data_IF_330949983343
#
_entry.id   IF_330949983343
#
_cell.length_a   1.000
_cell.length_b   1.000
_cell.length_c   1.000
_cell.angle_alpha   90.00
_cell.angle_beta   90.00
_cell.angle_gamma   90.00
#
_symmetry.space_group_name_H-M   'P 1'
#
loop_
_entity.id
_entity.type
_entity.pdbx_description
1 polymer ?
#
# COMPACT_ATOMS: atom_id res chain seq x y z
N UNK A 1 67.17 -10.40 -23.51
CA UNK A 1 66.96 -11.56 -23.64
C UNK A 1 65.53 -11.37 -22.59
N UNK A 2 64.01 -11.41 -22.89
CA UNK A 2 63.53 -12.96 -22.69
C UNK A 2 63.30 -13.25 -21.18
N UNK A 3 62.37 -12.95 -20.12
CA UNK A 3 61.00 -13.33 -20.93
C UNK A 3 60.06 -12.66 -19.76
N UNK A 4 58.72 -12.41 -20.36
CA UNK A 4 57.64 -12.12 -19.33
C UNK A 4 57.03 -13.72 -18.54
N UNK A 5 56.64 -13.35 -17.53
CA UNK A 5 55.47 -14.04 -17.05
C UNK A 5 54.33 -12.67 -16.14
N UNK A 6 53.34 -12.08 -16.60
CA UNK A 6 52.28 -12.97 -17.02
C UNK A 6 51.47 -13.48 -15.69
N UNK A 7 51.16 -12.32 -14.39
CA UNK A 7 50.00 -12.53 -13.83
C UNK A 7 48.42 -11.38 -14.38
N UNK A 8 47.76 -12.69 -14.80
CA UNK A 8 46.20 -12.03 -15.63
C UNK A 8 45.56 -11.96 -14.46
N UNK A 9 45.05 -11.07 -13.96
CA UNK A 9 43.97 -11.18 -12.73
C UNK A 9 42.43 -11.18 -13.45
N UNK A 10 41.93 -12.24 -13.00
CA UNK A 10 40.69 -12.56 -13.63
C UNK A 10 39.73 -11.87 -12.81
N UNK A 11 39.48 -10.63 -13.83
CA UNK A 11 37.97 -10.07 -14.06
C UNK A 11 37.26 -11.24 -13.85
N UNK A 12 36.26 -11.64 -13.09
CA UNK A 12 35.15 -12.78 -13.06
C UNK A 12 34.04 -11.41 -13.84
N UNK A 13 33.55 -11.79 -14.84
CA UNK A 13 32.18 -11.11 -15.01
C UNK A 13 30.94 -11.53 -13.79
N UNK A 14 30.89 -10.43 -13.07
CA UNK A 14 29.31 -11.19 -12.36
C UNK A 14 28.20 -10.72 -13.10
N UNK A 15 27.93 -11.92 -13.09
CA UNK A 15 26.72 -11.66 -13.70
C UNK A 15 25.36 -11.43 -13.86
N UNK A 16 24.61 -10.64 -15.01
CA UNK A 16 23.29 -9.90 -15.31
C UNK A 16 22.17 -10.05 -14.05
N UNK A 17 22.61 -10.85 -13.04
CA UNK A 17 21.19 -11.33 -12.20
C UNK A 17 20.97 -10.14 -11.58
N UNK A 18 20.97 -9.00 -10.98
CA UNK A 18 20.65 -7.39 -10.12
C UNK A 18 19.94 -7.13 -10.58
N UNK A 19 19.40 -7.07 -11.90
CA UNK A 19 17.97 -6.35 -12.15
C UNK A 19 16.38 -7.15 -12.04
N UNK A 20 16.34 -7.36 -11.10
CA UNK A 20 15.43 -8.01 -10.03
C UNK A 20 14.86 -7.39 -8.95
N UNK A 21 14.56 -5.91 -9.02
CA UNK A 21 12.91 -5.71 -7.70
C UNK A 21 12.64 -4.41 -8.62
N UNK A 22 11.59 -5.19 -9.54
CA UNK A 22 10.46 -4.20 -9.55
C UNK A 22 9.19 -4.66 -8.60
N UNK A 23 8.69 -3.81 -8.59
CA UNK A 23 7.12 -4.12 -7.37
C UNK A 23 7.00 -3.19 -6.57
N UNK A 24 6.07 -2.47 -6.36
CA UNK A 24 5.50 -1.59 -5.31
C UNK A 24 6.03 -0.85 -4.19
N UNK A 25 5.80 0.50 -4.10
CA UNK A 25 4.91 1.17 -3.84
C UNK A 25 5.43 3.04 -4.02
N UNK A 26 4.95 3.57 -4.87
CA UNK A 26 5.30 4.22 -4.68
C UNK A 26 3.55 5.60 -4.38
N UNK A 27 3.15 5.15 -3.63
CA UNK A 27 1.98 5.68 -3.24
C UNK A 27 2.35 7.22 -2.64
N UNK A 28 2.28 7.69 -3.10
CA UNK A 28 2.69 9.53 -2.73
C UNK A 28 1.69 10.08 -2.22
N UNK A 29 2.38 10.33 -0.61
CA UNK A 29 1.76 10.76 0.64
C UNK A 29 0.68 12.04 0.43
N UNK A 30 0.16 12.05 0.91
CA UNK A 30 -1.34 13.10 0.79
C UNK A 30 -0.77 14.64 1.37
N UNK A 31 -0.34 15.12 -0.06
CA UNK A 31 0.49 16.61 0.20
C UNK A 31 -0.96 17.63 0.27
N UNK A 32 -0.68 18.19 1.68
CA UNK A 32 -1.49 19.81 1.64
C UNK A 32 -1.05 20.61 0.80
N UNK A 33 -1.93 21.13 -0.14
CA UNK A 33 -1.89 22.48 -1.40
C UNK A 33 -2.87 23.52 -0.93
N UNK A 34 -2.38 24.90 -1.31
CA UNK A 34 -2.88 25.76 -1.62
C UNK A 34 -3.71 26.11 -2.59
N UNK A 35 -4.92 26.12 -3.17
CA UNK A 35 -5.48 26.18 -5.09
C UNK A 35 -5.22 27.77 -5.50
N UNK A 36 -4.42 27.29 -5.89
CA UNK A 36 -3.94 29.34 -6.76
C UNK A 36 -4.69 29.93 -7.64
N UNK A 37 -5.79 28.83 -8.07
CA UNK A 37 -7.38 29.01 -8.45
C UNK A 37 -8.24 27.96 -8.60
N UNK A 38 -9.30 28.40 -9.30
CA UNK A 38 -10.64 27.50 -9.26
C UNK A 38 -10.08 26.34 -9.71
N UNK A 39 -9.62 25.32 -8.67
CA UNK A 39 -9.88 23.83 -9.70
C UNK A 39 -11.01 22.92 -10.12
N UNK A 40 -10.85 22.34 -11.08
CA UNK A 40 -11.72 21.95 -11.91
C UNK A 40 -12.24 20.56 -11.34
N UNK A 41 -11.10 19.89 -10.87
CA UNK A 41 -11.53 18.64 -9.95
C UNK A 41 -12.31 19.24 -8.86
N UNK A 42 -13.05 18.21 -7.85
CA UNK A 42 -14.30 18.46 -6.41
C UNK A 42 -13.39 17.42 -5.74
N UNK A 43 -13.60 17.44 -4.40
CA UNK A 43 -13.08 17.04 -3.61
C UNK A 43 -14.09 15.27 -3.57
N UNK A 44 -13.12 13.95 -3.96
CA UNK A 44 -13.80 12.58 -4.59
C UNK A 44 -15.06 12.43 -3.37
N UNK A 45 -14.93 12.90 -1.81
CA UNK A 45 -15.64 12.20 -0.80
C UNK A 45 -16.93 12.99 -0.90
N UNK A 46 -17.03 14.24 -1.11
CA UNK A 46 -18.12 15.29 -0.73
C UNK A 46 -18.40 15.85 -1.57
N UNK A 47 -17.75 16.03 -2.96
CA UNK A 47 -17.64 16.64 -4.12
C UNK A 47 -18.03 18.28 -3.93
N UNK A 48 -17.00 18.50 -3.05
CA UNK A 48 -17.32 19.92 -2.63
C UNK A 48 -16.30 20.65 -3.67
N UNK A 49 -16.69 21.82 -4.76
CA UNK A 49 -15.56 22.99 -5.35
C UNK A 49 -14.50 23.18 -4.49
N UNK A 50 -13.38 23.67 -5.41
CA UNK A 50 -12.36 24.26 -4.68
C UNK A 50 -12.27 25.64 -5.02
N UNK A 51 -12.16 26.73 -4.34
CA UNK A 51 -12.10 27.56 -5.26
C UNK A 51 -10.27 28.75 -4.62
N UNK A 52 -9.87 29.58 -5.93
CA UNK A 52 -8.62 29.71 -5.25
C UNK A 52 -8.64 30.52 -3.68
N UNK A 53 -7.53 30.14 -2.69
CA UNK A 53 -6.94 30.34 -1.95
C UNK A 53 -7.85 29.24 -0.88
N UNK A 54 -8.66 28.35 -1.25
CA UNK A 54 -9.10 26.83 -0.55
C UNK A 54 -7.88 26.13 -0.22
N UNK A 55 -7.65 25.61 1.04
CA UNK A 55 -6.90 24.63 0.96
C UNK A 55 -7.31 22.79 0.68
N UNK A 56 -6.65 22.09 0.15
CA UNK A 56 -6.79 20.53 -0.21
C UNK A 56 -5.93 19.86 -0.26
N UNK A 57 -6.29 18.69 -0.14
CA UNK A 57 -4.71 17.52 -0.14
C UNK A 57 -5.12 16.54 -1.00
N UNK A 58 -4.07 16.48 -2.19
CA UNK A 58 -3.52 15.57 -3.12
C UNK A 58 -2.57 14.49 -2.95
N UNK A 59 -3.22 13.38 -3.09
CA UNK A 59 -2.43 12.06 -3.18
C UNK A 59 -2.63 11.67 -4.85
N UNK A 60 -1.39 10.81 -5.09
CA UNK A 60 -1.41 10.80 -6.91
C UNK A 60 -0.85 9.12 -6.12
N UNK A 61 -1.53 8.41 -6.79
CA UNK A 61 -0.78 6.73 -6.64
C UNK A 61 -0.49 6.46 -8.15
N UNK A 62 0.65 5.66 -8.53
CA UNK A 62 1.06 5.20 -10.07
C UNK A 62 0.73 3.50 -9.35
N UNK A 63 -0.45 2.99 -10.55
CA UNK A 63 -0.28 1.78 -10.47
C UNK A 63 0.09 1.05 -11.64
N UNK A 64 1.02 -0.13 -11.39
CA UNK A 64 1.81 -0.49 -12.91
C UNK A 64 1.55 -2.14 -12.60
N UNK A 65 0.49 -2.12 -13.34
CA UNK A 65 -0.02 -3.93 -13.26
C UNK A 65 0.75 -4.13 -15.12
N UNK A 66 -0.09 -4.23 -16.33
CA UNK A 66 0.05 -4.27 -17.81
C UNK A 66 0.31 -3.53 -18.07
N UNK A 67 -0.25 -2.27 -17.78
CA UNK A 67 0.15 -0.40 -18.18
C UNK A 67 -0.15 0.35 -16.71
N UNK A 68 1.01 0.83 -17.10
CA UNK A 68 1.27 2.39 -16.25
C UNK A 68 -0.18 3.10 -16.06
N UNK A 69 -0.87 3.45 -14.86
CA UNK A 69 -1.96 4.08 -15.13
C UNK A 69 -1.69 4.75 -13.80
N UNK A 70 -1.58 6.21 -13.57
CA UNK A 70 -1.57 7.26 -12.40
C UNK A 70 -3.15 7.76 -11.94
N UNK A 71 -3.21 7.63 -11.01
CA UNK A 71 -4.86 8.10 -10.37
C UNK A 71 -4.21 8.97 -9.22
N UNK A 72 -5.00 10.16 -9.51
CA UNK A 72 -4.82 11.30 -8.36
C UNK A 72 -6.34 11.59 -7.36
N UNK A 73 -5.87 11.79 -6.18
CA UNK A 73 -7.57 11.69 -5.23
C UNK A 73 -6.90 13.23 -4.82
N UNK A 74 -8.28 13.95 -4.72
CA UNK A 74 -8.54 15.47 -3.99
C UNK A 74 -9.61 15.42 -2.85
N UNK A 75 -8.89 16.01 -1.86
CA UNK A 75 -9.97 15.74 -0.35
C UNK A 75 -9.61 17.28 0.22
N UNK A 76 -11.04 17.58 0.36
CA UNK A 76 -11.12 18.68 1.66
C UNK A 76 -11.04 18.14 2.79
N UNK A 77 -10.24 19.84 3.51
CA UNK A 77 -9.89 19.02 4.91
C UNK A 77 -10.85 18.87 5.90
N UNK A 78 -12.55 18.92 5.57
CA UNK A 78 -13.26 18.04 6.46
C UNK A 78 -13.22 16.74 6.40
N UNK A 79 -13.09 16.55 4.84
CA UNK A 79 -13.32 14.69 4.63
C UNK A 79 -11.96 14.72 5.08
N UNK A 80 -11.28 14.68 5.15
CA UNK A 80 -9.06 14.57 5.51
C UNK A 80 -9.39 14.40 7.24
N UNK A 81 -9.95 15.27 7.92
CA UNK A 81 -10.15 15.36 9.15
C UNK A 81 -10.90 13.87 9.78
N UNK A 82 -11.90 13.74 8.96
CA UNK A 82 -13.22 12.89 9.01
C UNK A 82 -12.50 11.31 9.18
N UNK A 83 -12.05 10.89 7.68
CA UNK A 83 -11.19 9.75 7.69
C UNK A 83 -9.85 9.74 9.03
N UNK A 84 -8.91 10.50 9.09
CA UNK A 84 -7.95 10.82 9.82
C UNK A 84 -8.64 10.29 11.05
N UNK A 85 -9.89 10.72 11.89
CA UNK A 85 -10.74 10.52 13.14
C UNK A 85 -11.34 8.95 12.72
N UNK A 86 -11.81 8.90 12.09
CA UNK A 86 -12.63 7.16 11.30
C UNK A 86 -10.96 5.94 11.65
N UNK A 87 -10.10 6.40 10.88
CA UNK A 87 -8.64 5.52 11.10
C UNK A 87 -8.00 5.52 12.58
N UNK A 88 -8.03 6.33 13.34
CA UNK A 88 -7.65 7.16 14.68
C UNK A 88 -8.63 5.81 15.78
N UNK A 89 -9.91 5.72 15.04
CA UNK A 89 -11.50 4.87 16.07
C UNK A 89 -10.80 3.80 16.00
N UNK A 90 -10.36 2.99 14.53
CA UNK A 90 -10.63 2.35 14.00
C UNK A 90 -9.11 1.19 14.84
N UNK A 91 -8.37 2.18 14.76
CA UNK A 91 -6.64 1.49 15.10
C UNK A 91 -7.07 1.02 16.75
N UNK A 92 -7.46 2.22 17.67
CA UNK A 92 -7.87 1.43 19.01
C UNK A 92 -9.02 0.61 18.98
N UNK A 93 -10.05 0.68 18.02
CA UNK A 93 -10.69 -0.47 17.87
C UNK A 93 -10.54 -1.93 18.33
N UNK A 94 -9.41 -2.29 16.89
CA UNK A 94 -8.31 -3.44 17.19
C UNK A 94 -7.97 -3.23 18.44
N UNK A 95 -6.92 -2.79 18.68
CA UNK A 95 -6.07 -3.36 19.88
C UNK A 95 -7.39 -3.87 21.37
N UNK A 96 -8.34 -3.42 21.28
CA UNK A 96 -10.01 -4.16 22.29
C UNK A 96 -10.73 -4.84 21.43
N UNK A 97 -10.68 -5.33 20.49
CA UNK A 97 -11.51 -6.66 19.71
C UNK A 97 -11.37 -7.49 20.65
N UNK A 98 -13.11 -7.67 21.38
CA UNK A 98 -13.44 -8.88 21.74
C UNK A 98 -13.68 -10.50 20.91
N UNK A 99 -13.23 -10.23 19.95
CA UNK A 99 -13.63 -11.53 18.48
C UNK A 99 -14.51 -12.29 18.90
N UNK A 100 -16.03 -11.17 19.11
CA UNK A 100 -16.95 -12.16 18.67
C UNK A 100 -17.29 -13.70 18.10
N UNK A 101 -17.95 -14.56 18.66
CA UNK A 101 -17.65 -15.72 18.04
C UNK A 101 -18.29 -15.39 16.20
N UNK A 102 -19.24 -14.99 16.52
CA UNK A 102 -20.23 -14.74 14.99
C UNK A 102 -19.32 -13.93 13.99
N UNK A 103 -18.29 -13.09 14.30
CA UNK A 103 -17.54 -12.20 13.63
C UNK A 103 -15.82 -13.46 13.51
N UNK A 104 -16.09 -14.73 13.75
CA UNK A 104 -15.02 -15.56 13.61
C UNK A 104 -14.88 -16.10 12.06
N UNK A 105 -13.89 -16.22 11.69
CA UNK A 105 -14.15 -16.85 10.21
C UNK A 105 -13.39 -17.63 9.72
N UNK A 106 -12.52 -18.91 9.68
CA UNK A 106 -12.30 -19.72 9.21
C UNK A 106 -11.37 -19.60 8.16
N UNK A 107 -10.12 -18.90 7.98
CA UNK A 107 -9.10 -18.72 6.79
C UNK A 107 -8.65 -19.86 6.26
N UNK A 108 -8.10 -20.24 4.70
CA UNK A 108 -7.90 -21.09 3.96
C UNK A 108 -7.04 -20.53 3.61
N UNK A 109 -5.29 -21.94 3.75
CA UNK A 109 -4.14 -21.91 3.12
C UNK A 109 -4.07 -22.28 1.79
N UNK A 110 -3.53 -22.38 1.01
CA UNK A 110 -2.96 -23.34 -0.24
C UNK A 110 -1.36 -24.09 0.43
N UNK A 111 -1.69 -25.65 0.51
CA UNK A 111 -0.66 -26.31 0.84
C UNK A 111 0.57 -26.46 -0.11
N UNK A 112 1.38 -25.92 -0.21
CA UNK A 112 2.60 -25.57 -0.38
C UNK A 112 2.96 -27.03 -2.01
N UNK A 113 2.44 -27.00 -2.90
CA UNK A 113 2.63 -27.89 -4.20
C UNK A 113 1.47 -28.74 -4.73
N UNK A 114 0.34 -28.21 -3.72
CA UNK A 114 -1.08 -28.99 -4.10
C UNK A 114 -2.10 -27.81 -4.75
N UNK A 115 -2.57 -28.32 -5.32
CA UNK A 115 -3.88 -27.34 -5.82
C UNK A 115 -5.05 -27.76 -4.63
N UNK A 116 -4.97 -27.67 -3.58
CA UNK A 116 -6.00 -27.98 -2.15
C UNK A 116 -5.83 -26.93 -1.25
N UNK A 117 -6.75 -26.52 -0.73
CA UNK A 117 -6.84 -25.62 0.46
C UNK A 117 -7.33 -26.46 1.67
N UNK A 118 -6.24 -25.81 2.84
CA UNK A 118 -6.64 -26.54 4.17
C UNK A 118 -6.95 -25.40 5.05
N UNK A 119 -8.11 -25.74 6.02
CA UNK A 119 -7.80 -24.63 7.18
C UNK A 119 -6.77 -23.95 8.38
N UNK A 120 -6.50 -23.31 8.03
CA UNK A 120 -5.02 -22.39 8.21
C UNK A 120 -5.51 -21.64 9.64
N UNK A 121 -6.11 -20.86 10.34
CA UNK A 121 -6.97 -20.63 11.20
C UNK A 121 -8.07 -19.66 11.35
N UNK A 122 -8.14 -19.45 12.49
CA UNK A 122 -9.81 -18.10 12.67
C UNK A 122 -8.66 -17.09 12.47
N UNK A 123 -9.74 -15.90 11.84
CA UNK A 123 -9.64 -14.83 11.77
C UNK A 123 -10.86 -13.98 12.55
N UNK A 124 -10.78 -12.72 12.85
CA UNK A 124 -11.94 -12.14 12.77
C UNK A 124 -12.20 -10.82 12.00
N UNK A 125 -13.29 -10.92 11.54
CA UNK A 125 -13.89 -10.09 10.48
C UNK A 125 -14.06 -8.26 10.35
N UNK A 126 -13.84 -8.35 12.02
CA UNK A 126 -14.08 -6.93 12.46
C UNK A 126 -12.38 -6.38 12.27
N UNK A 127 -11.57 -6.70 13.29
CA UNK A 127 -10.13 -6.32 13.48
C UNK A 127 -9.14 -6.99 12.30
N UNK A 128 -9.49 -7.78 11.78
CA UNK A 128 -8.79 -8.77 10.98
C UNK A 128 -7.37 -9.39 11.99
N UNK A 129 -7.22 -9.52 13.07
CA UNK A 129 -6.34 -10.44 13.78
C UNK A 129 -6.87 -11.63 13.66
N UNK A 130 -5.57 -12.87 13.90
CA UNK A 130 -5.44 -14.24 13.87
C UNK A 130 -6.48 -14.40 15.66
N UNK A 131 -7.00 -15.15 15.41
CA UNK A 131 -7.93 -15.94 17.05
C UNK A 131 -7.37 -17.14 17.42
N UNK A 132 -6.12 -16.95 18.24
CA UNK A 132 -5.63 -18.33 18.71
C UNK A 132 -6.48 -19.42 18.77
N UNK A 133 -6.59 -20.77 18.68
CA UNK A 133 -6.97 -21.88 19.36
C UNK A 133 -7.05 -21.73 20.57
N UNK A 134 -8.04 -21.83 21.44
CA UNK A 134 -8.53 -22.32 22.72
C UNK A 134 -7.65 -23.43 23.76
#
# INVERSE_FOLDING_TARGET
MAQNQDIAERTTPGSPAQRQRAGAEAGGVMKRLIAKRKLKRKCDYCNRSFKKGDVYYKERTVIVWDEITGVDVYICPRCKYEEERREKRFARFKESCKHPEEFREMQYSYIPGEAVKEPSHEGCRLCGQVVPPF
#
